data_IF_694210716784
#
_entry.id   IF_694210716784
#
_cell.length_a   1.000
_cell.length_b   1.000
_cell.length_c   1.000
_cell.angle_alpha   90.00
_cell.angle_beta   90.00
_cell.angle_gamma   90.00
#
_symmetry.space_group_name_H-M   'P 1'
#
loop_
_entity.id
_entity.type
_entity.pdbx_description
1 polymer ?
#
# COMPACT_ATOMS: atom_id res chain seq x y z
N UNK A 1 18.83 3.42 0.95
CA UNK A 1 18.97 3.95 2.53
C UNK A 1 18.51 2.91 3.52
N UNK A 2 19.49 3.20 5.08
CA UNK A 2 19.34 2.42 5.90
C UNK A 2 18.21 2.84 6.52
N UNK A 3 17.01 1.34 6.95
CA UNK A 3 15.38 1.55 7.52
C UNK A 3 15.69 1.15 8.38
N UNK A 4 15.12 1.61 9.75
CA UNK A 4 15.45 1.20 11.19
C UNK A 4 13.80 1.49 11.87
N UNK A 5 13.59 -0.01 12.58
CA UNK A 5 12.78 0.08 13.46
C UNK A 5 12.89 0.90 14.87
N UNK A 6 12.54 1.78 15.20
CA UNK A 6 12.69 2.12 16.72
C UNK A 6 11.52 1.90 17.38
N UNK A 7 11.30 0.84 18.54
CA UNK A 7 9.95 1.06 19.71
C UNK A 7 9.96 2.41 20.05
N UNK A 8 8.45 2.62 19.94
CA UNK A 8 7.56 3.82 20.84
C UNK A 8 7.64 3.29 22.21
N UNK A 9 8.09 4.00 23.07
CA UNK A 9 7.86 3.70 24.43
C UNK A 9 7.00 4.89 24.69
N UNK A 10 5.68 4.69 24.69
CA UNK A 10 4.63 4.82 25.23
C UNK A 10 3.55 3.67 25.64
N UNK A 11 2.79 3.74 27.02
CA UNK A 11 2.04 3.21 27.74
C UNK A 11 0.74 2.96 27.02
N UNK A 12 0.15 3.75 26.15
CA UNK A 12 -0.96 3.72 25.58
C UNK A 12 -0.93 3.10 24.44
N UNK A 13 0.33 3.03 23.18
CA UNK A 13 0.52 2.46 22.53
C UNK A 13 0.96 1.09 22.86
N UNK A 14 1.28 0.60 24.09
CA UNK A 14 1.93 -0.46 24.73
C UNK A 14 0.51 -1.30 24.93
N UNK A 15 -0.33 -1.03 25.66
CA UNK A 15 -1.82 -0.87 25.57
C UNK A 15 -2.86 -1.34 24.34
N UNK A 16 -2.74 -0.60 23.22
CA UNK A 16 -3.39 -1.09 21.91
C UNK A 16 -2.68 -1.98 20.90
N UNK A 17 -1.49 -2.07 21.50
CA UNK A 17 -0.41 -3.21 20.38
C UNK A 17 -1.36 -4.77 21.07
N UNK A 18 -0.94 -4.75 22.20
CA UNK A 18 -1.74 -5.86 23.26
C UNK A 18 -3.51 -6.20 23.03
N UNK A 19 -3.96 -4.98 23.16
CA UNK A 19 -5.63 -5.21 22.45
C UNK A 19 -5.90 -5.40 20.94
N UNK A 20 -4.96 -5.07 20.18
CA UNK A 20 -5.23 -5.51 18.87
C UNK A 20 -4.46 -6.75 18.33
N UNK A 21 -5.16 -7.91 17.60
CA UNK A 21 -4.70 -9.34 17.36
C UNK A 21 -3.38 -8.79 16.24
N UNK A 22 -3.93 -8.28 15.57
CA UNK A 22 -2.33 -7.86 14.86
C UNK A 22 -1.65 -7.47 14.90
N UNK A 23 -1.57 -5.90 15.97
CA UNK A 23 -0.35 -5.55 16.38
C UNK A 23 0.59 -5.76 17.64
N UNK A 24 -0.26 -7.39 18.17
CA UNK A 24 0.63 -7.89 19.29
C UNK A 24 1.66 -9.15 19.13
N UNK A 25 1.35 -9.75 17.70
CA UNK A 25 2.87 -10.17 16.61
C UNK A 25 3.11 -9.47 16.27
N UNK A 26 2.71 -7.95 15.68
CA UNK A 26 3.63 -7.35 14.75
C UNK A 26 3.57 -5.75 15.35
N UNK A 27 4.12 -5.57 16.19
CA UNK A 27 3.44 -4.25 17.60
C UNK A 27 3.98 -3.02 16.28
N UNK A 28 3.21 -1.90 16.15
CA UNK A 28 3.43 -0.51 15.81
C UNK A 28 5.02 -0.14 16.30
N UNK A 29 5.91 0.03 14.91
CA UNK A 29 7.23 1.14 15.26
C UNK A 29 7.32 2.27 14.77
N UNK A 30 8.56 3.16 14.65
CA UNK A 30 8.69 4.14 13.86
C UNK A 30 9.77 3.83 13.39
N UNK A 31 9.46 3.87 11.78
CA UNK A 31 10.36 3.97 10.81
C UNK A 31 11.74 4.87 10.54
N UNK A 32 12.92 5.27 10.98
CA UNK A 32 13.71 6.05 10.67
C UNK A 32 14.08 5.58 9.54
N UNK A 33 14.66 6.68 8.42
CA UNK A 33 14.59 8.08 8.94
C UNK A 33 13.13 8.50 8.13
N UNK A 34 11.95 7.85 8.09
CA UNK A 34 10.80 8.50 7.35
C UNK A 34 9.67 8.95 8.29
N UNK A 35 10.12 8.91 9.86
CA UNK A 35 9.40 9.26 10.71
C UNK A 35 7.79 8.47 10.91
N UNK A 36 7.45 7.95 10.19
CA UNK A 36 5.91 6.88 9.92
C UNK A 36 6.36 6.02 10.73
N UNK A 37 4.97 5.70 11.13
CA UNK A 37 4.49 4.54 12.17
C UNK A 37 4.19 3.51 11.64
N UNK A 38 4.63 2.01 11.34
CA UNK A 38 3.71 0.79 10.84
C UNK A 38 4.30 -0.05 11.79
N UNK A 39 3.48 -1.39 11.59
CA UNK A 39 3.21 -2.23 11.95
C UNK A 39 5.04 -3.28 11.99
N UNK A 40 5.48 -3.66 12.72
CA UNK A 40 6.71 -4.29 12.32
C UNK A 40 6.65 -5.11 11.27
N UNK A 41 5.52 -6.24 10.86
CA UNK A 41 5.89 -6.29 9.20
C UNK A 41 6.06 -5.70 8.42
N UNK A 42 6.25 -4.39 8.10
CA UNK A 42 6.71 -3.30 6.90
C UNK A 42 8.28 -3.99 6.67
N UNK A 43 9.02 -4.74 7.47
CA UNK A 43 10.52 -4.76 7.24
C UNK A 43 10.28 -5.74 6.28
N UNK A 44 9.76 -7.01 6.64
CA UNK A 44 9.69 -8.09 6.01
C UNK A 44 9.76 -8.02 4.26
N UNK A 45 8.78 -6.73 4.24
CA UNK A 45 8.64 -5.94 2.62
C UNK A 45 9.36 -4.86 2.38
N UNK A 46 10.13 -4.57 3.18
CA UNK A 46 10.81 -3.27 2.74
C UNK A 46 11.35 -3.33 1.24
N UNK A 47 12.37 -4.73 0.99
CA UNK A 47 12.70 -4.51 -0.48
C UNK A 47 11.88 -4.88 -1.32
N UNK A 48 10.75 -5.09 -1.45
CA UNK A 48 9.92 -5.46 -2.77
C UNK A 48 9.59 -4.20 -2.48
N UNK A 49 9.48 -3.37 -1.90
CA UNK A 49 8.97 -1.57 -2.13
C UNK A 49 9.78 -0.87 -2.23
N UNK A 50 11.09 -1.20 -2.52
CA UNK A 50 12.46 -0.51 -2.83
C UNK A 50 12.64 -0.60 -4.59
N UNK A 51 12.23 -1.77 -4.74
CA UNK A 51 13.03 -2.68 -6.09
C UNK A 51 11.54 -2.79 -7.15
N UNK A 52 10.35 -2.75 -6.35
CA UNK A 52 9.25 -2.23 -7.35
C UNK A 52 9.16 -1.54 -8.68
N UNK A 53 8.80 -2.37 -9.61
CA UNK A 53 9.15 -1.12 -11.07
C UNK A 53 7.82 -0.33 -11.36
N UNK A 54 8.19 0.87 -11.67
CA UNK A 54 8.01 2.36 -11.94
C UNK A 54 7.59 2.60 -13.45
N UNK A 55 6.22 2.77 -13.61
CA UNK A 55 6.26 3.28 -15.19
C UNK A 55 5.12 4.24 -15.13
N UNK A 56 5.74 5.22 -16.15
CA UNK A 56 5.44 6.76 -17.04
C UNK A 56 3.42 7.26 -16.77
N UNK A 57 2.91 6.10 -17.07
CA UNK A 57 1.66 5.95 -17.37
C UNK A 57 1.04 5.19 -15.79
N UNK A 58 2.06 5.15 -14.34
CA UNK A 58 1.42 5.14 -13.42
C UNK A 58 0.47 6.52 -12.98
N UNK A 59 -0.48 6.08 -12.05
CA UNK A 59 -0.89 7.12 -10.87
C UNK A 59 -0.85 6.54 -9.53
N UNK A 60 -0.08 7.04 -8.70
CA UNK A 60 0.14 6.13 -7.10
C UNK A 60 -0.94 7.57 -6.96
N UNK A 61 -1.59 6.86 -6.13
CA UNK A 61 -3.26 7.58 -4.66
C UNK A 61 -2.71 7.29 -3.75
N UNK A 62 -1.17 8.37 -2.89
CA UNK A 62 -0.56 8.66 -2.12
C UNK A 62 -1.45 9.33 -0.75
N UNK A 63 -1.74 8.35 0.17
CA UNK A 63 -2.72 9.04 1.21
C UNK A 63 -2.43 8.63 2.72
N UNK A 64 -3.01 9.74 3.71
CA UNK A 64 -3.05 8.60 5.01
C UNK A 64 -4.31 7.94 5.13
N UNK A 65 -4.22 6.95 5.89
CA UNK A 65 -4.64 6.08 6.07
C UNK A 65 -6.37 6.66 6.60
N UNK A 66 -7.89 6.69 5.93
CA UNK A 66 -9.01 7.22 6.11
C UNK A 66 -9.20 8.34 5.89
N UNK A 67 -8.47 9.70 4.98
CA UNK A 67 -8.30 10.87 4.33
C UNK A 67 -9.25 10.74 3.35
N UNK A 68 -10.46 9.75 3.21
CA UNK A 68 -11.07 9.77 1.86
C UNK A 68 -10.51 9.12 0.54
N UNK A 69 -9.55 8.43 0.92
CA UNK A 69 -8.66 7.63 -0.05
C UNK A 69 -9.75 6.42 -1.11
N UNK A 70 -11.17 6.05 -0.63
CA UNK A 70 -11.93 4.95 -1.27
C UNK A 70 -12.61 6.29 -2.28
N UNK A 71 -13.07 7.29 -2.37
CA UNK A 71 -13.31 8.50 -2.94
C UNK A 71 -12.34 8.59 -4.33
N UNK A 72 -10.79 9.01 -3.84
CA UNK A 72 -10.24 8.99 -4.96
C UNK A 72 -9.73 8.06 -5.58
N UNK A 73 -9.79 6.39 -5.32
CA UNK A 73 -9.24 5.64 -5.62
C UNK A 73 -10.61 5.47 -7.33
N UNK A 74 -12.32 5.46 -6.42
CA UNK A 74 -13.02 5.39 -7.59
C UNK A 74 -13.20 6.50 -8.79
N UNK A 75 -12.94 7.95 -7.95
CA UNK A 75 -12.69 9.15 -8.99
C UNK A 75 -11.65 8.86 -10.02
N UNK A 76 -10.25 8.25 -9.72
CA UNK A 76 -9.05 8.06 -10.62
C UNK A 76 -9.09 7.32 -11.63
N UNK A 77 -9.75 5.64 -11.01
CA UNK A 77 -10.18 4.34 -11.51
C UNK A 77 -11.11 4.96 -12.60
N UNK A 78 -12.69 5.51 -12.48
CA UNK A 78 -13.29 5.79 -13.59
C UNK A 78 -12.86 6.79 -14.54
N UNK A 79 -12.50 7.62 -14.23
CA UNK A 79 -11.48 8.96 -15.28
C UNK A 79 -10.73 7.81 -16.33
N UNK A 80 -9.51 7.31 -15.67
CA UNK A 80 -8.77 6.41 -16.89
C UNK A 80 -9.66 5.71 -17.69
N UNK A 81 -11.07 5.04 -17.26
CA UNK A 81 -11.29 4.35 -17.90
C UNK A 81 -12.74 4.79 -18.64
N UNK A 82 -12.86 5.82 -19.23
CA UNK A 82 -13.13 7.09 -19.46
C UNK A 82 -14.87 6.91 -19.05
N UNK A 83 -14.55 7.01 -17.55
CA UNK A 83 -16.21 6.98 -17.22
C UNK A 83 -16.88 5.59 -17.50
N UNK A 84 -16.40 4.56 -17.75
CA UNK A 84 -16.75 3.45 -17.63
C UNK A 84 -17.71 3.19 -16.69
N UNK A 85 -18.66 3.07 -15.62
CA UNK A 85 -19.02 2.75 -14.34
C UNK A 85 -19.73 1.75 -14.67
N UNK A 86 -20.11 0.90 -15.85
CA UNK A 86 -21.03 -0.66 -15.85
C UNK A 86 -19.60 -1.63 -15.49
N UNK A 87 -18.15 -1.51 -16.25
CA UNK A 87 -17.02 -1.66 -15.87
C UNK A 87 -16.51 -1.42 -14.21
N UNK A 88 -16.48 -0.46 -13.59
CA UNK A 88 -16.66 -0.31 -12.49
C UNK A 88 -17.05 -0.97 -11.62
N UNK A 89 -18.30 -1.22 -11.66
CA UNK A 89 -19.09 -1.84 -10.68
C UNK A 89 -19.27 -3.82 -10.85
N UNK A 90 -18.57 -4.19 -12.36
CA UNK A 90 -18.20 -5.41 -12.24
C UNK A 90 -17.18 -5.87 -12.10
N UNK A 91 -16.24 -5.44 -11.50
CA UNK A 91 -15.08 -5.78 -10.65
C UNK A 91 -14.57 -4.78 -9.48
N UNK A 92 -14.12 -5.50 -8.19
CA UNK A 92 -13.74 -5.23 -7.11
C UNK A 92 -12.87 -4.08 -7.10
N UNK A 93 -12.89 -3.38 -6.29
CA UNK A 93 -11.68 -2.09 -6.36
C UNK A 93 -10.40 -2.65 -6.37
N UNK A 94 -10.32 -3.56 -4.90
CA UNK A 94 -8.87 -3.99 -4.96
C UNK A 94 -7.92 -4.71 -6.08
N UNK A 95 -8.83 -4.77 -6.97
CA UNK A 95 -8.23 -5.61 -7.90
C UNK A 95 -8.01 -4.67 -9.26
N UNK A 96 -8.82 -3.61 -9.35
CA UNK A 96 -8.92 -1.97 -9.96
C UNK A 96 -7.26 -1.18 -9.63
N UNK A 97 -7.66 -1.39 -8.46
CA UNK A 97 -6.57 0.18 -7.56
C UNK A 97 -6.06 -0.90 -6.49
N UNK A 98 -4.77 -2.02 -6.83
CA UNK A 98 -4.14 -2.68 -6.22
C UNK A 98 -3.41 -1.69 -4.91
N UNK A 99 -3.62 -1.96 -3.44
CA UNK A 99 -3.10 -1.83 -2.58
C UNK A 99 -1.78 -2.28 -2.42
N UNK A 100 -0.71 -1.33 -2.51
CA UNK A 100 0.76 -1.91 -3.06
C UNK A 100 1.24 -2.01 -1.58
N UNK A 101 1.20 -1.57 -0.33
CA UNK A 101 1.99 -1.88 1.26
C UNK A 101 0.97 -2.65 2.32
N UNK A 102 -0.20 -3.10 1.64
CA UNK A 102 -1.46 -4.19 1.94
C UNK A 102 -0.20 -5.27 2.91
N UNK A 103 0.26 -5.84 2.38
CA UNK A 103 1.03 -6.80 3.16
C UNK A 103 1.86 -6.79 4.60
N UNK A 104 2.43 -4.76 4.15
CA UNK A 104 2.99 -4.50 5.38
C UNK A 104 1.92 -4.14 6.17
N UNK A 105 0.95 -4.01 6.40
CA UNK A 105 -0.34 -3.78 7.33
C UNK A 105 -1.17 -5.04 7.65
N UNK A 106 -0.91 -6.09 7.16
CA UNK A 106 -1.91 -7.12 7.27
C UNK A 106 -1.25 -8.03 6.95
N UNK A 107 -0.76 -9.24 8.38
CA UNK A 107 -0.41 -10.09 8.10
C UNK A 107 -0.90 -11.65 7.18
N UNK A 108 -2.06 -11.47 7.15
CA UNK A 108 -3.40 -12.44 6.03
C UNK A 108 -3.29 -11.72 5.30
N UNK A 109 -2.12 -10.75 4.09
CA UNK A 109 -2.69 -10.39 3.17
C UNK A 109 -3.12 -11.66 2.09
N UNK A 110 -2.26 -12.40 1.86
CA UNK A 110 -1.63 -13.52 0.92
C UNK A 110 -3.51 -13.91 0.99
N UNK A 111 -3.80 -14.38 2.37
CA UNK A 111 -5.10 -15.25 2.14
C UNK A 111 -6.45 -14.35 1.59
N UNK A 112 -6.09 -12.84 2.26
CA UNK A 112 -7.15 -12.33 2.01
C UNK A 112 -7.13 -12.43 0.14
N UNK A 113 -5.82 -11.68 -0.55
CA UNK A 113 -5.68 -12.34 -1.85
C UNK A 113 -6.60 -12.85 -2.72
N UNK A 114 -6.13 -14.16 -2.01
CA UNK A 114 -6.36 -15.56 -2.33
C UNK A 114 -7.87 -15.60 -2.33
N UNK A 115 -8.12 -15.01 -1.46
CA UNK A 115 -10.37 -15.19 -1.21
C UNK A 115 -10.75 -14.27 -2.40
N UNK A 116 -10.01 -12.89 -3.12
CA UNK A 116 -10.04 -12.10 -3.99
C UNK A 116 -10.03 -12.43 -5.60
N UNK A 117 -9.70 -13.71 -5.45
CA UNK A 117 -9.10 -14.59 -6.88
C UNK A 117 -7.65 -14.62 -7.19
N UNK A 118 -7.04 -13.65 -6.21
CA UNK A 118 -5.67 -13.17 -7.10
C UNK A 118 -4.24 -14.47 -6.39
N UNK A 119 -3.44 -15.31 -7.84
CA UNK A 119 -2.60 -15.73 -6.77
C UNK A 119 -1.43 -15.14 -6.34
N UNK A 120 -1.52 -14.00 -6.27
CA UNK A 120 -0.33 -13.07 -5.62
C UNK A 120 -0.41 -12.62 -4.17
N UNK A 121 1.17 -13.20 -3.83
CA UNK A 121 1.06 -12.82 -1.98
C UNK A 121 1.06 -12.03 -1.33
N UNK A 122 1.46 -11.00 -2.27
CA UNK A 122 1.81 -9.08 -1.42
C UNK A 122 1.00 -8.44 -2.63
N UNK A 123 0.58 -6.82 -1.59
CA UNK A 123 0.03 -5.69 -2.27
C UNK A 123 1.62 -5.12 -3.44
N UNK A 124 2.27 -5.28 -3.41
CA UNK A 124 3.55 -5.25 -4.31
C UNK A 124 3.57 -6.13 -5.74
N UNK A 125 3.32 -6.95 -5.33
CA UNK A 125 3.52 -8.41 -6.41
C UNK A 125 1.81 -8.22 -7.11
N UNK A 126 0.87 -7.89 -6.57
CA UNK A 126 -0.24 -7.21 -7.61
C UNK A 126 -0.21 -6.54 -8.20
N UNK A 127 0.35 -5.29 -8.18
CA UNK A 127 0.80 -4.07 -8.27
C UNK A 127 1.36 -4.68 -9.57
N UNK A 128 2.41 -5.32 -9.81
CA UNK A 128 3.38 -6.44 -11.02
C UNK A 128 2.15 -6.83 -11.92
N UNK A 129 1.43 -7.47 -11.46
CA UNK A 129 0.30 -8.31 -12.44
C UNK A 129 -0.61 -7.58 -12.55
N UNK A 130 -0.90 -6.00 -12.37
CA UNK A 130 -2.07 -5.44 -12.92
C UNK A 130 -1.64 -4.60 -13.77
N UNK A 131 -2.87 -4.93 -14.70
CA UNK A 131 -3.07 -4.58 -16.44
C UNK A 131 -2.77 -3.02 -16.54
N UNK A 132 -1.70 -2.67 -17.27
CA UNK A 132 -1.62 -1.09 -17.96
C UNK A 132 -2.08 -0.34 -18.37
N UNK A 133 -2.41 1.05 -18.05
CA UNK A 133 -2.11 1.79 -17.53
C UNK A 133 -2.62 1.76 -15.37
N UNK A 134 -1.88 1.41 -14.94
CA UNK A 134 -2.06 1.00 -13.61
C UNK A 134 -2.42 2.42 -12.21
N UNK A 135 -3.29 2.18 -11.66
CA UNK A 135 -3.77 3.16 -10.72
C UNK A 135 -3.06 2.17 -8.90
N UNK A 136 -2.56 2.79 -8.55
CA UNK A 136 -1.71 2.28 -7.31
C UNK A 136 -2.50 2.97 -6.09
N UNK A 137 -2.78 2.30 -4.62
CA UNK A 137 -2.96 2.98 -3.85
C UNK A 137 -2.24 2.82 -3.05
N UNK A 138 -1.66 3.85 -2.13
CA UNK A 138 -0.75 3.00 -0.87
C UNK A 138 -0.86 4.44 -0.09
N UNK A 139 -0.09 4.19 1.31
CA UNK A 139 -0.51 4.96 2.64
C UNK A 139 1.30 5.12 3.14
N UNK A 140 2.33 4.87 2.22
CA UNK A 140 3.15 5.23 2.36
C UNK A 140 3.71 6.27 2.04
N UNK A 141 4.65 7.33 2.70
CA UNK A 141 5.07 8.84 2.32
C UNK A 141 5.64 8.40 1.33
N UNK A 142 5.83 9.86 0.68
CA UNK A 142 6.43 9.87 -0.55
C UNK A 142 7.77 9.77 -0.59
N UNK A 143 8.70 9.65 0.33
CA UNK A 143 10.39 9.43 0.35
C UNK A 143 10.37 7.54 0.30
N UNK A 144 9.13 6.88 1.20
CA UNK A 144 9.25 5.43 1.01
C UNK A 144 9.00 4.80 -0.02
N UNK A 145 8.27 5.89 -0.82
CA UNK A 145 7.90 4.93 -2.63
C UNK A 145 9.66 4.46 -3.02
N UNK A 146 9.08 3.53 -4.14
CA UNK A 146 10.39 2.82 -4.77
C UNK A 146 11.09 4.34 -5.91
N UNK A 147 12.27 4.43 -5.64
CA UNK A 147 13.30 5.42 -5.79
C UNK A 147 12.90 5.87 -7.29
N UNK A 148 12.68 4.99 -7.93
CA UNK A 148 12.06 5.00 -9.27
C UNK A 148 10.74 5.99 -10.03
N UNK A 149 10.02 6.18 -9.23
CA UNK A 149 9.05 7.34 -8.85
C UNK A 149 9.53 8.92 -9.62
N UNK A 150 10.70 9.15 -9.12
CA UNK A 150 11.07 10.35 -9.47
C UNK A 150 11.90 10.75 -10.73
N UNK A 151 12.20 9.22 -11.02
CA UNK A 151 12.79 8.77 -12.75
C UNK A 151 11.60 9.05 -13.66
N UNK A 152 10.96 8.48 -13.51
CA UNK A 152 9.85 7.76 -14.32
C UNK A 152 8.86 8.68 -14.96
N UNK A 153 8.41 10.02 -13.73
CA UNK A 153 7.48 11.20 -14.15
C UNK A 153 6.00 10.51 -13.69
N UNK A 154 5.75 9.29 -13.33
CA UNK A 154 4.56 8.61 -12.34
C UNK A 154 4.15 10.37 -11.49
N UNK A 155 3.09 10.10 -12.05
CA UNK A 155 2.14 10.75 -11.28
C UNK A 155 1.96 10.26 -10.04
N UNK A 156 1.87 11.37 -8.86
CA UNK A 156 1.42 11.11 -7.22
C UNK A 156 0.87 12.40 -6.94
N UNK A 157 -0.72 12.39 -7.23
CA UNK A 157 -1.40 13.26 -6.22
C UNK A 157 -1.50 13.50 -4.66
#
# INVERSE_FOLDING_TARGET
MEVKQIPINNEDLQRFNSDCYTFKEHPLSMLEPYHQVFPSLYMDHHKSFQEAEVYEDDVWICTFPKSGTRWMQEIVSCLRNGLDFEKAKSSPLGLRVPFFDFSAVSYNAEKMLKAYGSSCKTGAELVNHTLRPRTIKTHLSYEMLPPKIHEKGAKVP
#
